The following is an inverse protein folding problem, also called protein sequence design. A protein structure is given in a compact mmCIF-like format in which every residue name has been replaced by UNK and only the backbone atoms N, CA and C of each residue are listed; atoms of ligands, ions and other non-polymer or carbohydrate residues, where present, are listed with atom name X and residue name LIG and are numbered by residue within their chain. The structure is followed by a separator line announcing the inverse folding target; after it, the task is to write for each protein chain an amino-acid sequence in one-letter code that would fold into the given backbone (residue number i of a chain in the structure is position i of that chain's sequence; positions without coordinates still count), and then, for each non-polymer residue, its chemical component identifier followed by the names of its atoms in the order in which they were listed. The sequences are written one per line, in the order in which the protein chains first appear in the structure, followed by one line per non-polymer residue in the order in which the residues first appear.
data_IF_891486096012
#
_entry.id   IF_891486096012
#
_cell.length_a   1.000
_cell.length_b   1.000
_cell.length_c   1.000
_cell.angle_alpha   90.00
_cell.angle_beta   90.00
_cell.angle_gamma   90.00
#
_symmetry.space_group_name_H-M   'P 1'
#
loop_
_entity.id
_entity.type
_entity.pdbx_description
1 polymer ?
#
# COMPACT_ATOMS: atom_id res chain seq x y z
N UNK A 1 4.17 26.75 -7.85
CA UNK A 1 3.37 25.68 -7.37
C UNK A 1 4.44 24.57 -7.23
N UNK A 2 4.81 23.67 -6.39
CA UNK A 2 5.26 22.38 -6.62
C UNK A 2 5.07 21.10 -6.65
N UNK A 3 5.38 20.21 -7.12
CA UNK A 3 4.96 18.78 -6.87
C UNK A 3 4.33 18.16 -6.03
N UNK A 4 4.88 18.65 -4.69
CA UNK A 4 5.07 18.58 -3.46
C UNK A 4 3.63 19.12 -2.90
N UNK A 5 3.04 20.35 -3.38
CA UNK A 5 2.28 21.14 -2.83
C UNK A 5 0.93 20.74 -3.63
N UNK A 6 0.86 19.88 -5.00
CA UNK A 6 -0.33 19.49 -5.70
C UNK A 6 -0.26 17.97 -4.94
N UNK A 7 0.20 17.01 -4.59
CA UNK A 7 0.30 16.37 -3.77
C UNK A 7 -0.18 16.07 -2.30
N UNK A 8 0.18 17.08 -1.92
CA UNK A 8 -0.69 17.09 -0.30
C UNK A 8 -1.77 17.69 -0.54
N UNK A 9 -2.46 18.53 -1.52
CA UNK A 9 -3.71 18.84 -1.30
C UNK A 9 -4.38 17.43 -2.47
N UNK A 10 -3.55 16.71 -2.99
CA UNK A 10 -4.31 15.28 -4.01
C UNK A 10 -4.57 14.15 -2.15
N UNK A 11 -3.41 14.11 -1.30
CA UNK A 11 -4.03 13.22 -0.25
C UNK A 11 -5.19 13.76 0.77
N UNK A 12 -5.03 15.24 0.52
CA UNK A 12 -5.81 16.00 1.65
C UNK A 12 -7.05 15.74 1.23
N UNK A 13 -7.72 16.00 -0.01
CA UNK A 13 -8.39 15.62 -0.80
C UNK A 13 -9.14 14.26 -0.91
N UNK A 14 -8.39 12.98 -0.99
CA UNK A 14 -8.27 11.77 -0.93
C UNK A 14 -8.91 11.82 0.89
N UNK A 15 -8.09 11.91 1.93
CA UNK A 15 -8.50 11.40 3.34
C UNK A 15 -9.74 12.34 3.28
N UNK A 16 -10.40 13.46 2.70
CA UNK A 16 -11.60 13.89 3.34
C UNK A 16 -12.87 13.52 2.62
N UNK A 17 -12.48 12.28 1.31
CA UNK A 17 -13.69 11.81 0.46
C UNK A 17 -13.65 10.27 1.51
N UNK A 18 -12.72 10.03 2.06
CA UNK A 18 -12.80 8.57 2.50
C UNK A 18 -13.63 9.24 4.26
N UNK A 19 -13.62 9.65 4.72
CA UNK A 19 -14.45 9.77 6.27
C UNK A 19 -16.33 9.98 5.73
N UNK A 20 -16.22 9.37 6.95
CA UNK A 20 -17.43 9.21 7.16
C UNK A 20 -18.56 10.08 7.49
N UNK A 21 -18.11 11.48 7.73
CA UNK A 21 -18.37 12.55 7.81
C UNK A 21 -18.84 13.03 6.12
N UNK A 22 -17.99 12.56 5.25
CA UNK A 22 -17.83 13.41 4.00
C UNK A 22 -19.42 13.59 3.41
N UNK A 23 -19.77 14.90 2.58
CA UNK A 23 -20.76 15.69 1.83
C UNK A 23 -20.75 14.70 1.02
N UNK A 24 -22.01 14.68 0.68
CA UNK A 24 -23.11 13.45 0.06
C UNK A 24 -22.23 13.93 -1.95
N UNK A 25 -22.20 15.33 -2.22
CA UNK A 25 -21.57 15.95 -3.53
C UNK A 25 -20.40 15.30 -3.63
N UNK A 26 -19.28 14.99 -2.85
CA UNK A 26 -18.09 14.86 -2.71
C UNK A 26 -17.91 13.51 -2.60
N UNK A 27 -18.79 12.37 -1.95
CA UNK A 27 -19.06 11.09 -2.44
C UNK A 27 -19.43 10.79 -4.36
N UNK A 28 -20.36 11.76 -4.40
CA UNK A 28 -20.30 11.30 -6.06
C UNK A 28 -18.91 11.52 -6.80
N UNK A 29 -18.43 12.63 -6.55
CA UNK A 29 -16.97 12.68 -7.11
C UNK A 29 -15.55 11.55 -6.69
N UNK A 30 -15.88 10.72 -5.11
CA UNK A 30 -15.35 9.77 -5.45
C UNK A 30 -15.95 8.42 -5.69
N UNK A 31 -17.02 8.42 -5.89
CA UNK A 31 -17.95 7.37 -6.62
C UNK A 31 -17.22 7.88 -8.52
N UNK A 32 -17.66 8.91 -9.01
CA UNK A 32 -16.67 9.11 -10.02
C UNK A 32 -15.90 8.75 -10.27
N UNK A 33 -14.14 8.98 -9.41
CA UNK A 33 -13.15 8.80 -9.79
C UNK A 33 -12.97 7.54 -9.54
N UNK A 34 -13.44 6.71 -8.49
CA UNK A 34 -13.75 5.67 -8.80
C UNK A 34 -13.96 4.74 -9.63
N UNK A 35 -14.69 5.10 -10.30
CA UNK A 35 -15.43 4.32 -11.71
C UNK A 35 -14.49 5.34 -13.08
N UNK A 36 -13.76 6.14 -12.89
CA UNK A 36 -12.56 6.81 -13.85
C UNK A 36 -11.31 5.83 -14.07
N UNK A 37 -11.07 5.62 -12.78
CA UNK A 37 -9.81 4.94 -12.30
C UNK A 37 -10.18 3.48 -12.27
N UNK A 38 -11.38 3.04 -12.34
CA UNK A 38 -11.76 1.39 -11.87
C UNK A 38 -11.41 0.96 -10.33
N UNK A 39 -11.46 1.85 -9.55
CA UNK A 39 -11.29 1.73 -8.49
C UNK A 39 -12.63 1.45 -7.24
N UNK A 40 -13.64 0.88 -7.97
CA UNK A 40 -15.05 0.36 -7.47
C UNK A 40 -14.85 -1.47 -6.68
N UNK A 41 -15.27 -0.96 -5.89
CA UNK A 41 -15.04 -2.54 -5.49
C UNK A 41 -16.37 -3.61 -5.59
N UNK A 42 -17.12 -3.04 -6.55
CA UNK A 42 -18.32 -3.75 -6.98
C UNK A 42 -18.75 -3.67 -8.50
N UNK A 43 -18.55 -4.68 -9.12
CA UNK A 43 -19.49 -5.53 -9.44
C UNK A 43 -19.12 -7.13 -9.37
N UNK A 44 -19.99 -7.94 -8.54
CA UNK A 44 -20.17 -8.99 -8.26
C UNK A 44 -20.89 -9.18 -9.45
N UNK A 45 -21.21 -8.20 -10.26
CA UNK A 45 -21.74 -8.75 -12.09
C UNK A 45 -20.27 -9.59 -13.15
N UNK A 46 -20.29 -10.82 -12.61
CA UNK A 46 -19.20 -11.44 -13.67
C UNK A 46 -19.22 -11.23 -14.85
N UNK A 47 -18.62 -10.05 -14.91
CA UNK A 47 -17.85 -9.08 -16.27
C UNK A 47 -16.54 -10.33 -15.82
N UNK A 48 -16.16 -11.36 -16.42
CA UNK A 48 -15.35 -12.51 -16.20
C UNK A 48 -14.35 -11.41 -16.96
N UNK A 49 -12.77 -11.03 -16.49
CA UNK A 49 -11.89 -10.84 -16.57
C UNK A 49 -10.69 -11.91 -16.57
N UNK A 50 -10.48 -12.12 -17.46
CA UNK A 50 -9.93 -13.41 -17.75
C UNK A 50 -8.79 -14.60 -16.34
N UNK A 51 -9.95 -14.81 -15.57
CA UNK A 51 -9.17 -15.63 -14.58
C UNK A 51 -8.37 -16.43 -15.14
N UNK A 52 -6.84 -16.23 -15.01
CA UNK A 52 -5.88 -17.39 -15.86
C UNK A 52 -6.78 -18.60 -14.87
N UNK A 53 -7.19 -19.75 -16.28
CA UNK A 53 -7.67 -20.68 -16.31
C UNK A 53 -6.95 -21.97 -15.54
N UNK A 54 -5.63 -21.34 -16.32
CA UNK A 54 -4.62 -22.03 -15.44
C UNK A 54 -3.29 -20.97 -14.75
N UNK A 55 -2.81 -21.86 -13.40
CA UNK A 55 -1.95 -20.66 -12.63
C UNK A 55 -0.62 -20.66 -13.80
N UNK A 56 -0.35 -19.24 -13.69
CA UNK A 56 0.89 -18.82 -14.18
C UNK A 56 2.07 -19.81 -13.76
N UNK A 57 3.26 -20.34 -15.09
CA UNK A 57 4.28 -21.10 -14.38
C UNK A 57 5.50 -20.59 -13.72
N UNK A 58 5.14 -19.57 -13.46
CA UNK A 58 6.46 -18.84 -12.25
C UNK A 58 5.72 -18.87 -10.92
N UNK A 59 4.17 -19.30 -10.88
CA UNK A 59 3.61 -19.32 -9.50
C UNK A 59 3.43 -20.71 -9.37
N UNK A 60 3.40 -21.61 -10.44
CA UNK A 60 3.37 -22.67 -10.03
C UNK A 60 4.22 -24.11 -9.95
N UNK A 61 5.99 -22.99 -10.39
CA UNK A 61 6.86 -23.69 -9.69
C UNK A 61 7.36 -23.18 -8.59
N UNK A 62 6.60 -22.02 -7.66
CA UNK A 62 6.90 -21.62 -6.54
C UNK A 62 6.48 -22.50 -5.86
N UNK A 63 4.86 -22.93 -5.77
CA UNK A 63 4.24 -23.75 -5.13
C UNK A 63 4.71 -24.93 -5.26
N UNK A 64 5.39 -25.45 -6.27
CA UNK A 64 5.77 -27.07 -6.04
C UNK A 64 4.50 -27.83 -6.88
N UNK A 65 4.54 -29.29 -5.92
CA UNK A 65 3.65 -30.51 -6.40
C UNK A 65 2.25 -30.20 -5.59
N UNK A 66 2.21 -29.11 -5.04
CA UNK A 66 0.66 -28.60 -4.12
C UNK A 66 -0.56 -28.68 -4.95
N UNK A 67 -1.39 -29.31 -4.85
CA UNK A 67 -3.04 -29.13 -5.04
C UNK A 67 -3.36 -27.98 -5.67
N UNK A 68 -3.10 -27.64 -7.31
CA UNK A 68 -3.12 -26.55 -7.28
C UNK A 68 -4.91 -26.18 -8.02
N UNK A 69 -5.65 -27.38 -7.73
CA UNK A 69 -6.80 -27.21 -8.00
C UNK A 69 -7.72 -26.39 -6.94
N UNK A 70 -7.04 -26.30 -5.63
CA UNK A 70 -7.40 -25.94 -4.79
C UNK A 70 -7.28 -24.24 -4.89
N UNK A 71 -6.18 -23.23 -5.47
CA UNK A 71 -5.80 -22.38 -5.50
C UNK A 71 -6.62 -20.91 -6.56
N UNK A 72 -7.26 -20.09 -5.98
CA UNK A 72 -8.34 -19.61 -6.63
C UNK A 72 -7.30 -17.91 -6.40
N UNK A 73 -7.26 -17.49 -7.99
CA UNK A 73 -6.45 -16.70 -8.00
C UNK A 73 -7.54 -14.66 -8.02
N UNK A 74 -6.79 -14.26 -7.37
CA UNK A 74 -7.66 -12.47 -7.54
C UNK A 74 -6.64 -11.77 -7.89
N UNK A 75 -7.40 -10.58 -8.91
CA UNK A 75 -6.44 -9.54 -9.20
C UNK A 75 -6.99 -8.74 -8.32
N UNK A 76 -7.33 -8.74 -7.24
CA UNK A 76 -7.22 -6.89 -6.15
C UNK A 76 -8.55 -8.12 -4.88
N UNK A 77 -8.16 -7.41 -3.86
CA UNK A 77 -8.68 -7.60 -2.84
C UNK A 77 -8.45 -6.85 -1.86
N UNK A 78 -9.55 -6.53 -0.69
CA UNK A 78 -9.79 -5.53 0.05
C UNK A 78 -8.35 -5.31 1.32
N UNK A 79 -8.14 -3.91 1.18
CA UNK A 79 -7.50 -3.43 2.02
C UNK A 79 -8.01 -2.91 3.18
N UNK A 80 -7.22 -2.35 4.40
CA UNK A 80 -7.72 -1.72 5.34
C UNK A 80 -8.06 -0.51 5.00
N UNK A 81 -7.47 0.06 4.23
CA UNK A 81 -7.40 1.32 3.19
C UNK A 81 -7.61 1.62 1.28
N UNK A 82 -8.40 1.57 1.19
CA UNK A 82 -8.53 0.95 -0.38
C UNK A 82 -8.43 -0.64 -0.76
N UNK A 83 -7.50 -0.96 -1.44
CA UNK A 83 -7.29 -2.00 -1.61
C UNK A 83 -6.19 -2.82 -2.47
N UNK A 84 -5.93 -3.74 -2.39
CA UNK A 84 -4.08 -4.37 -2.53
C UNK A 84 -5.07 -5.13 -3.96
N UNK A 85 -3.94 -4.52 -5.21
CA UNK A 85 -4.33 -5.58 -6.47
C UNK A 85 -2.83 -5.61 -6.79
N UNK A 86 -2.59 -7.06 -7.92
CA UNK A 86 -1.48 -7.61 -8.92
C UNK A 86 -1.21 -6.33 -9.58
N UNK A 87 0.14 -6.59 -9.96
CA UNK A 87 0.72 -5.69 -10.54
C UNK A 87 0.12 -5.83 -12.34
N UNK A 88 -0.01 -4.48 -13.11
CA UNK A 88 -0.42 -4.45 -13.77
C UNK A 88 -2.12 -4.78 -14.27
N UNK A 89 -2.48 -4.87 -12.78
CA UNK A 89 -3.92 -4.75 -13.32
C UNK A 89 -4.60 -2.89 -13.22
N UNK A 90 -5.66 -2.61 -13.38
CA UNK A 90 -6.41 -1.57 -13.19
C UNK A 90 -5.78 -0.56 -11.83
N UNK A 91 -5.68 0.65 -11.70
CA UNK A 91 -4.36 1.00 -10.21
C UNK A 91 -3.59 0.70 -9.89
N UNK A 92 -2.77 0.47 -10.66
CA UNK A 92 -1.09 0.27 -10.47
C UNK A 92 -0.19 1.18 -9.46
N UNK A 93 -1.06 1.77 -8.36
CA UNK A 93 -0.48 2.43 -7.32
C UNK A 93 -0.63 1.61 -6.23
N UNK A 94 -1.61 0.70 -5.92
CA UNK A 94 -2.23 -0.37 -5.71
C UNK A 94 -1.61 -1.59 -4.80
N UNK A 95 -0.47 -1.98 -5.88
CA UNK A 95 0.21 -3.25 -6.09
C UNK A 95 2.03 -3.16 -5.32
N UNK A 96 2.07 -1.99 -4.87
CA UNK A 96 3.30 -1.87 -3.96
C UNK A 96 2.80 -1.72 -2.60
N UNK A 97 3.41 -2.36 -1.78
CA UNK A 97 2.96 -2.45 -0.37
C UNK A 97 4.16 -2.71 0.88
N UNK A 98 4.07 -2.13 1.51
CA UNK A 98 5.05 -2.54 3.14
C UNK A 98 4.81 -3.64 3.50
N UNK A 99 5.90 -4.59 3.80
CA UNK A 99 5.22 -5.75 4.87
C UNK A 99 6.37 -5.93 5.72
N UNK A 100 6.44 -6.73 6.42
CA UNK A 100 6.85 -6.80 7.57
C UNK A 100 6.86 -8.62 7.88
N UNK A 101 7.63 -9.24 7.94
CA UNK A 101 7.96 -11.10 8.34
C UNK A 101 7.88 -10.97 9.58
N UNK A 102 7.37 -11.99 10.39
CA UNK A 102 7.81 -12.57 12.28
C UNK A 102 9.19 -12.37 12.14
N UNK A 103 9.58 -11.65 13.42
CA UNK A 103 10.78 -11.61 13.89
C UNK A 103 11.68 -10.58 13.27
N UNK A 104 10.92 -9.55 12.21
CA UNK A 104 11.66 -8.61 11.34
C UNK A 104 11.11 -7.20 12.46
N UNK A 105 11.93 -6.26 12.61
CA UNK A 105 11.35 -4.98 13.23
C UNK A 105 11.12 -3.95 12.17
N UNK A 106 12.08 -3.84 10.64
CA UNK A 106 11.51 -3.04 10.07
C UNK A 106 10.86 -3.24 9.00
N UNK A 107 9.74 -2.74 8.17
CA UNK A 107 9.09 -3.36 7.05
C UNK A 107 10.22 -3.38 5.82
N UNK A 108 9.72 -3.99 4.67
CA UNK A 108 10.41 -4.06 3.57
C UNK A 108 9.30 -3.55 2.70
N UNK A 109 9.84 -2.89 1.68
CA UNK A 109 9.03 -2.59 0.61
C UNK A 109 8.94 -4.04 -0.72
N UNK A 110 7.92 -3.95 -1.17
CA UNK A 110 7.37 -4.79 -2.42
C UNK A 110 6.31 -4.68 -3.21
N UNK A 111 6.66 -5.59 -4.75
CA UNK A 111 5.60 -5.24 -5.72
C UNK A 111 4.72 -6.58 -5.71
N UNK A 112 3.42 -6.93 -5.42
CA UNK A 112 2.50 -7.58 -5.46
C UNK A 112 2.41 -8.35 -6.97
N UNK A 113 2.66 -9.49 -7.02
CA UNK A 113 2.70 -10.16 -8.08
C UNK A 113 1.47 -11.36 -8.65
N UNK A 114 0.99 -11.50 -7.30
CA UNK A 114 0.03 -13.03 -7.10
C UNK A 114 -1.00 -12.85 -5.89
N UNK A 115 -1.88 -12.97 -5.98
CA UNK A 115 -3.05 -13.18 -4.89
C UNK A 115 -3.57 -14.02 -4.83
N UNK A 116 -4.16 -15.01 -3.93
CA UNK A 116 -4.31 -16.30 -4.23
C UNK A 116 -5.15 -17.01 -2.41
N UNK A 117 -6.09 -17.28 -2.85
CA UNK A 117 -6.92 -18.20 -1.89
C UNK A 117 -6.46 -19.22 -2.26
N UNK A 118 -6.29 -19.73 -1.03
CA UNK A 118 -5.82 -21.57 -0.68
C UNK A 118 -6.08 -21.83 1.16
N UNK A 119 -7.36 -22.75 1.03
CA UNK A 119 -7.75 -23.11 2.43
C UNK A 119 -8.61 -22.39 2.97
N UNK A 120 -8.61 -20.67 2.54
CA UNK A 120 -9.89 -20.04 3.37
C UNK A 120 -8.65 -18.86 4.18
N UNK A 121 -7.57 -18.93 3.40
CA UNK A 121 -6.59 -17.43 3.67
C UNK A 121 -5.84 -16.91 2.57
N UNK A 122 -6.20 -16.06 2.33
CA UNK A 122 -5.13 -15.10 1.57
C UNK A 122 -3.46 -14.84 1.36
N UNK A 123 -3.13 -14.96 0.38
CA UNK A 123 -1.37 -15.61 0.02
C UNK A 123 -1.45 -14.61 -0.88
N UNK A 124 -0.39 -14.00 -0.12
CA UNK A 124 0.26 -12.77 -1.66
C UNK A 124 1.76 -13.24 -1.68
N UNK A 125 2.13 -13.00 -3.22
CA UNK A 125 3.50 -13.54 -4.08
C UNK A 125 3.41 -12.52 -4.18
N UNK A 126 5.32 -11.63 -3.83
CA UNK A 126 5.59 -10.52 -3.95
C UNK A 126 6.81 -10.49 -4.41
N UNK A 127 7.38 -9.46 -4.96
CA UNK A 127 9.02 -9.35 -5.23
C UNK A 127 9.49 -8.32 -4.45
N UNK A 128 10.12 -8.47 -3.35
CA UNK A 128 10.98 -7.15 -2.69
C UNK A 128 11.73 -6.25 -3.52
N UNK A 129 11.54 -4.95 -3.15
CA UNK A 129 12.67 -3.85 -3.73
C UNK A 129 13.92 -4.18 -3.18
N UNK A 130 14.77 -4.39 -3.33
CA UNK A 130 16.30 -4.03 -3.02
C UNK A 130 16.92 -3.11 -2.52
N UNK A 131 17.06 -3.67 -1.05
CA UNK A 131 17.67 -2.68 0.03
C UNK A 131 18.77 -1.97 -0.44
N UNK A 132 19.37 -1.01 0.31
CA UNK A 132 20.81 -0.62 -0.09
C UNK A 132 21.88 -1.13 0.64
N UNK A 133 22.97 -1.27 0.03
CA UNK A 133 23.82 -2.10 0.79
C UNK A 133 24.72 -0.72 2.07
N UNK A 134 24.12 0.50 2.09
CA UNK A 134 25.10 1.54 2.60
C UNK A 134 23.43 2.29 3.13
N UNK A 135 22.81 1.63 4.22
CA UNK A 135 21.35 2.16 4.79
C UNK A 135 21.56 3.79 5.26
N UNK A 136 22.77 4.08 5.75
CA UNK A 136 23.00 5.42 6.70
C UNK A 136 22.91 6.40 5.20
N UNK A 137 23.08 6.09 4.03
CA UNK A 137 22.94 7.05 2.84
C UNK A 137 21.50 7.58 2.71
N UNK A 138 20.74 6.64 3.74
CA UNK A 138 19.15 6.81 3.36
C UNK A 138 18.44 8.68 3.39
N UNK A 139 18.41 9.86 3.02
CA UNK A 139 17.89 10.75 3.15
C UNK A 139 17.10 10.64 4.12
N UNK A 140 15.96 9.69 4.30
CA UNK A 140 14.62 9.96 4.97
C UNK A 140 14.67 9.21 5.97
N UNK A 141 15.73 8.17 6.91
CA UNK A 141 16.00 7.81 7.64
C UNK A 141 15.69 8.66 8.75
N UNK A 142 15.92 9.93 8.87
CA UNK A 142 15.98 10.66 10.18
C UNK A 142 14.49 11.32 10.47
N UNK A 143 13.77 10.92 9.53
CA UNK A 143 12.17 11.06 9.29
C UNK A 143 11.44 10.54 10.02
N UNK A 144 11.71 9.17 10.07
CA UNK A 144 11.07 8.16 10.60
C UNK A 144 10.60 8.02 12.01
N UNK A 145 10.97 8.78 13.35
CA UNK A 145 10.49 8.97 14.14
C UNK A 145 9.51 10.01 14.61
N UNK A 146 8.97 11.00 13.37
CA UNK A 146 8.25 12.20 13.09
C UNK A 146 6.74 11.29 12.50
N UNK A 147 6.63 9.80 12.24
CA UNK A 147 5.96 9.67 11.75
C UNK A 147 5.87 9.40 10.22
N UNK A 148 7.04 9.38 9.25
CA UNK A 148 6.98 9.55 7.78
C UNK A 148 7.94 8.73 7.45
N UNK A 149 7.45 7.24 7.38
CA UNK A 149 8.42 6.64 7.07
C UNK A 149 8.47 6.17 5.74
N UNK A 150 9.60 6.85 5.30
CA UNK A 150 10.36 6.45 3.69
C UNK A 150 11.56 5.85 3.54
N UNK A 151 12.09 5.18 2.74
CA UNK A 151 13.20 4.63 2.36
C UNK A 151 14.10 5.02 0.92
N UNK A 152 15.10 4.94 0.86
CA UNK A 152 15.74 4.66 -0.30
C UNK A 152 16.10 3.68 -0.58
N UNK A 153 15.44 2.95 -1.77
CA UNK A 153 16.03 1.26 -2.28
C UNK A 153 16.49 1.53 -3.78
N UNK A 154 17.28 0.53 -3.95
CA UNK A 154 17.07 0.57 -5.56
C UNK A 154 15.52 0.32 -6.39
N UNK A 155 16.04 1.23 -7.11
CA UNK A 155 14.83 0.85 -8.20
C UNK A 155 14.55 -0.53 -8.88
N UNK A 156 15.43 -1.42 -8.55
CA UNK A 156 15.36 -2.80 -8.97
C UNK A 156 14.76 -3.69 -7.92
N UNK A 157 13.68 -4.94 -8.53
CA UNK A 157 13.48 -5.74 -7.50
C UNK A 157 14.27 -7.27 -7.39
N UNK A 158 14.26 -7.81 -6.93
CA UNK A 158 14.92 -8.90 -6.10
C UNK A 158 13.94 -9.86 -7.18
N UNK A 159 14.92 -11.37 -7.40
CA UNK A 159 15.16 -12.25 -8.18
C UNK A 159 13.77 -13.34 -7.49
N UNK A 160 13.82 -13.01 -5.93
CA UNK A 160 13.24 -14.16 -5.38
C UNK A 160 12.02 -13.47 -4.84
N UNK A 161 11.10 -14.73 -5.46
CA UNK A 161 9.54 -14.33 -4.90
C UNK A 161 9.40 -14.84 -3.43
N UNK A 162 8.61 -13.62 -2.57
CA UNK A 162 8.10 -14.46 -1.22
C UNK A 162 7.14 -14.62 -1.37
N UNK A 163 6.79 -15.68 -0.67
CA UNK A 163 4.95 -16.12 -0.35
C UNK A 163 4.70 -15.39 1.20
N UNK A 164 3.93 -14.67 1.25
CA UNK A 164 3.47 -14.06 2.64
C UNK A 164 1.95 -14.09 2.56
N UNK A 165 1.59 -14.52 4.11
CA UNK A 165 0.26 -14.22 4.31
C UNK A 165 -0.29 -12.59 4.67
N UNK A 166 -1.19 -12.30 4.10
CA UNK A 166 -1.72 -10.87 4.16
C UNK A 166 -1.12 -10.24 5.50
N UNK A 167 -1.57 -10.75 6.70
CA UNK A 167 -1.21 -10.31 7.34
C UNK A 167 -0.34 -9.70 7.97
N UNK A 168 0.76 -10.04 7.00
CA UNK A 168 2.51 -9.46 6.72
C UNK A 168 2.69 -8.17 6.67
N UNK A 169 1.27 -7.42 5.42
CA UNK A 169 0.99 -6.27 5.18
C UNK A 169 0.57 -5.17 5.82
N UNK A 170 2.06 -4.37 5.97
CA UNK A 170 2.01 -2.93 7.06
C UNK A 170 1.03 -2.06 6.98
N UNK A 171 0.91 -1.94 4.96
CA UNK A 171 0.08 -1.16 4.48
C UNK A 171 0.45 -0.93 3.10
N UNK A 172 -0.25 0.22 2.20
CA UNK A 172 0.47 0.59 1.09
C UNK A 172 1.63 1.30 0.91
N UNK A 173 2.82 1.03 -0.04
CA UNK A 173 3.77 1.99 -0.24
C UNK A 173 3.43 2.79 -1.78
N UNK A 174 3.64 4.19 -1.29
CA UNK A 174 3.75 4.53 -2.36
C UNK A 174 5.46 4.59 -3.52
N UNK A 175 5.69 4.34 -4.80
CA UNK A 175 6.82 4.08 -5.08
C UNK A 175 7.08 4.70 -5.83
N UNK A 176 8.39 5.36 -6.03
CA UNK A 176 8.30 6.73 -7.14
C UNK A 176 9.97 6.19 -7.75
N UNK A 177 10.34 6.08 -8.77
CA UNK A 177 11.50 5.86 -9.37
C UNK A 177 12.01 7.16 -9.90
N UNK A 178 13.51 6.86 -9.32
CA UNK A 178 14.44 8.24 -8.76
C UNK A 178 15.31 8.18 -10.37
N UNK A 179 15.94 8.87 -10.61
CA UNK A 179 17.29 8.75 -11.38
C UNK A 179 18.90 7.74 -10.93
N UNK A 180 19.54 7.12 -11.58
CA UNK A 180 20.14 6.42 -11.49
C UNK A 180 19.78 5.14 -10.94
N UNK A 181 19.20 4.57 -11.46
CA UNK A 181 18.11 3.09 -10.67
C UNK A 181 18.28 3.05 -9.22
N UNK A 182 17.69 4.31 -8.81
CA UNK A 182 17.16 4.59 -7.03
C UNK A 182 15.57 4.90 -7.20
N UNK A 183 14.85 4.20 -6.16
CA UNK A 183 13.51 4.78 -5.85
C UNK A 183 13.11 5.13 -4.34
N UNK A 184 12.55 5.70 -4.85
CA UNK A 184 12.20 6.22 -2.89
C UNK A 184 10.80 5.56 -2.67
N UNK A 185 10.69 5.02 -1.57
CA UNK A 185 9.25 4.22 -0.69
C UNK A 185 9.00 5.28 0.40
N UNK A 186 7.45 5.02 0.29
CA UNK A 186 6.47 5.60 1.29
C UNK A 186 5.74 5.13 2.24
N UNK A 187 5.86 4.82 3.35
CA UNK A 187 4.43 3.61 3.74
C UNK A 187 3.49 4.90 3.92
N UNK A 188 2.42 4.23 3.63
CA UNK A 188 0.86 5.03 3.46
C UNK A 188 0.02 4.62 4.73
N UNK A 189 0.83 3.39 5.43
CA UNK A 189 -0.29 3.09 6.45
C UNK A 189 -0.37 4.08 7.46
N UNK A 190 -2.10 4.89 7.67
CA UNK A 190 -2.41 5.86 8.62
C UNK A 190 -0.97 5.77 9.70
N UNK A 191 -0.50 7.38 9.98
CA UNK A 191 0.15 7.63 10.85
C UNK A 191 -1.12 7.21 12.41
N UNK A 192 -0.77 6.45 13.29
CA UNK A 192 -2.35 7.01 14.51
C UNK A 192 -1.49 7.88 14.74
N UNK A 193 -2.63 9.34 14.41
CA UNK A 193 -2.47 10.68 15.30
C UNK A 193 -2.42 9.85 16.77
N UNK A 194 -1.54 9.91 17.34
CA UNK A 194 -1.40 10.04 18.91
C UNK A 194 -0.40 11.11 19.52
N UNK A 195 -1.09 12.81 18.60
CA UNK A 195 -1.38 13.80 19.36
C UNK A 195 -2.18 13.47 20.34
N UNK A 196 -1.87 13.09 21.26
CA UNK A 196 -2.58 13.68 22.74
C UNK A 196 -1.77 14.99 23.19
N UNK A 197 -2.89 15.91 22.77
CA UNK A 197 -2.93 17.17 23.08
C UNK A 197 -2.96 17.57 24.59
N UNK A 198 -1.69 17.39 25.23
CA UNK A 198 -1.94 18.62 26.29
C UNK A 198 -2.26 19.78 26.21
N UNK A 199 -3.23 19.70 26.38
CA UNK A 199 -4.04 21.23 26.85
C UNK A 199 -2.91 22.04 27.74
N UNK A 200 -2.03 22.55 27.85
CA UNK A 200 -1.53 23.50 28.46
C UNK A 200 -2.54 24.65 29.27
N UNK A 201 -3.07 24.70 30.41
CA UNK A 201 -3.46 25.85 30.98
C UNK A 201 -2.86 26.93 30.26
N UNK A 202 -3.96 27.74 29.62
CA UNK A 202 -3.65 29.08 29.77
C UNK A 202 -5.05 29.93 29.53
N UNK A 203 -5.73 29.77 31.12
CA UNK A 203 -6.98 30.43 31.19
C UNK A 203 -7.00 31.23 32.52
N UNK A 204 -5.41 31.38 33.52
CA UNK A 204 -5.58 32.24 34.69
C UNK A 204 -4.22 33.48 34.57
N UNK A 205 -4.66 33.77 33.85
CA UNK A 205 -4.40 35.84 33.71
C UNK A 205 -5.28 36.75 32.95
N UNK A 206 -6.44 36.53 32.99
CA UNK A 206 -7.12 37.76 32.77
C UNK A 206 -7.90 38.11 33.78
N UNK A 207 -7.94 37.86 35.03
CA UNK A 207 -8.51 38.55 35.91
C UNK A 207 -7.88 39.12 37.55
N UNK A 208 -6.75 40.14 37.07
CA UNK A 208 -6.21 40.51 37.98
C UNK A 208 -5.55 42.04 36.46
N UNK A 209 -6.34 42.98 36.71
CA UNK A 209 -6.87 44.79 36.92
C UNK A 209 -7.89 45.23 36.69
#
# INVERSE_FOLDING_TARGET
MTLLHSYAKGVGFRRWLLRSDCPPLLKQCHNLLNKVYNFSPSDGTSVAEPHPKKIPSQLAKLLGSSDHRTIHLHSRIEAPTGAYAVKGTPGRGNSFVCFRLSGEREWKAGEILYIFEQGNKVKIVLQQLVELDQPEQDPFCGWWGGGFEAKLVSASVSSDLKIIDQECIVGHAAYWNLVDGLAAVVNLSQVKDSVTVKESKIHDRLLQE
#
